data_IF_710758858445
#
_entry.id   IF_710758858445
#
_cell.length_a   1.000
_cell.length_b   1.000
_cell.length_c   1.000
_cell.angle_alpha   90.00
_cell.angle_beta   90.00
_cell.angle_gamma   90.00
#
_symmetry.space_group_name_H-M   'P 1'
#
loop_
_entity.id
_entity.type
_entity.pdbx_description
1 polymer ?
#
# COMPACT_ATOMS: atom_id res chain seq x y z
N UNK A 1 3.36 -26.56 4.41
CA UNK A 1 3.47 -26.16 5.55
C UNK A 1 4.67 -25.20 5.31
N UNK A 2 4.83 -24.04 4.58
CA UNK A 2 5.70 -22.93 4.64
C UNK A 2 5.31 -21.86 5.04
N UNK A 3 6.45 -22.28 6.64
CA UNK A 3 5.90 -21.30 8.12
C UNK A 3 6.07 -19.32 6.78
N UNK A 4 5.03 -18.72 7.31
CA UNK A 4 5.30 -17.23 6.43
C UNK A 4 6.15 -16.45 7.80
N UNK A 5 7.24 -16.21 6.70
CA UNK A 5 8.23 -15.95 7.37
C UNK A 5 7.64 -14.68 7.37
N UNK A 6 8.29 -14.36 8.91
CA UNK A 6 7.61 -12.52 9.21
C UNK A 6 8.84 -11.82 8.38
N UNK A 7 8.41 -10.86 7.44
CA UNK A 7 9.21 -9.92 6.83
C UNK A 7 9.45 -8.86 7.24
N UNK A 8 10.58 -8.33 7.65
CA UNK A 8 10.94 -6.89 8.76
C UNK A 8 11.67 -6.27 8.37
N UNK A 9 12.07 -4.83 7.78
CA UNK A 9 12.99 -3.68 7.21
C UNK A 9 13.05 -2.35 7.73
N UNK A 10 14.43 -1.83 8.22
CA UNK A 10 14.25 -0.74 8.46
C UNK A 10 14.72 -0.12 7.89
N UNK A 11 13.86 0.98 6.93
CA UNK A 11 14.66 2.05 5.79
C UNK A 11 14.88 3.48 6.33
N UNK A 12 15.86 3.95 5.50
CA UNK A 12 15.54 5.48 6.03
C UNK A 12 15.55 6.40 3.75
N UNK A 13 14.60 6.81 3.82
CA UNK A 13 14.03 7.61 2.68
C UNK A 13 14.08 8.85 3.02
N UNK A 14 14.71 9.77 2.14
CA UNK A 14 14.40 11.35 2.42
C UNK A 14 14.80 11.94 3.75
N UNK A 15 15.53 10.99 4.66
CA UNK A 15 15.99 11.32 6.09
C UNK A 15 14.57 11.15 7.30
N UNK A 16 13.51 10.18 6.34
CA UNK A 16 12.82 9.47 7.39
C UNK A 16 13.32 8.13 7.65
N UNK A 17 13.38 7.80 8.70
CA UNK A 17 13.52 6.29 9.19
C UNK A 17 12.39 5.65 9.48
N UNK A 18 12.17 4.47 8.77
CA UNK A 18 10.54 4.07 9.26
C UNK A 18 10.94 2.40 9.37
N UNK A 19 10.17 1.63 10.07
CA UNK A 19 10.42 0.14 10.05
C UNK A 19 8.61 -0.44 9.12
N UNK A 20 9.16 -1.16 7.98
CA UNK A 20 8.36 -1.65 7.34
C UNK A 20 8.35 -3.35 7.53
N UNK A 21 6.95 -3.82 8.39
CA UNK A 21 7.05 -4.96 8.39
C UNK A 21 5.62 -5.74 8.12
N UNK A 22 5.79 -7.73 7.99
CA UNK A 22 4.38 -7.87 7.72
C UNK A 22 3.48 -7.73 8.90
N UNK A 23 2.20 -7.49 9.07
CA UNK A 23 1.16 -7.52 9.79
C UNK A 23 1.33 -8.89 10.72
N UNK A 24 0.71 -9.19 11.88
CA UNK A 24 0.50 -10.37 12.62
C UNK A 24 -0.76 -10.01 12.61
N UNK A 25 -1.62 -11.32 13.87
CA UNK A 25 -2.74 -11.08 14.22
C UNK A 25 -2.96 -10.12 15.02
N UNK A 26 -1.61 -9.97 16.26
CA UNK A 26 -1.70 -8.82 16.77
C UNK A 26 -2.19 -7.33 16.77
N UNK A 27 -1.50 -7.00 15.12
CA UNK A 27 -1.78 -6.06 14.18
C UNK A 27 -3.40 -6.03 14.35
N UNK A 28 -4.70 -6.47 14.92
CA UNK A 28 -5.94 -6.37 14.56
C UNK A 28 -6.07 -5.21 15.76
N UNK A 29 -5.37 -4.63 16.49
CA UNK A 29 -5.73 -3.43 17.75
C UNK A 29 -5.65 -2.44 16.47
N UNK A 30 -4.56 -2.27 15.38
CA UNK A 30 -4.62 -1.26 14.52
C UNK A 30 -5.81 -1.30 13.51
N UNK A 31 -6.95 -1.73 13.72
CA UNK A 31 -7.63 -2.14 12.26
C UNK A 31 -8.58 -1.17 12.00
N UNK A 32 -9.32 0.02 13.31
CA UNK A 32 -9.75 0.94 13.16
C UNK A 32 -9.00 2.11 12.47
N UNK A 33 -7.76 2.42 12.55
CA UNK A 33 -6.53 3.01 12.07
C UNK A 33 -6.60 2.63 10.80
N UNK A 34 -6.07 1.29 10.57
CA UNK A 34 -5.90 0.92 8.82
C UNK A 34 -6.85 1.10 7.94
N UNK A 35 -8.42 0.96 9.03
CA UNK A 35 -9.54 1.10 7.64
C UNK A 35 -9.58 2.71 7.09
N UNK A 36 -9.29 3.34 8.72
CA UNK A 36 -9.42 5.36 8.78
C UNK A 36 -8.64 5.71 7.31
N UNK A 37 -7.38 5.15 7.21
CA UNK A 37 -6.30 5.39 6.56
C UNK A 37 -6.67 5.01 5.19
N UNK A 38 -7.02 3.58 4.83
CA UNK A 38 -7.26 3.31 3.66
C UNK A 38 -8.58 4.00 2.45
N UNK A 39 -9.43 3.94 4.40
CA UNK A 39 -10.91 5.15 3.57
C UNK A 39 -10.47 6.41 2.93
N UNK A 40 -9.71 7.40 4.22
CA UNK A 40 -9.04 8.70 3.55
C UNK A 40 -8.46 8.50 2.05
N UNK A 41 -7.26 7.46 1.80
CA UNK A 41 -6.05 7.58 0.96
C UNK A 41 -7.20 7.51 -0.36
N UNK A 42 -8.89 6.26 -0.60
CA UNK A 42 -9.83 6.16 -1.07
C UNK A 42 -10.72 7.76 -1.41
N UNK A 43 -11.01 8.01 -0.52
CA UNK A 43 -12.28 9.25 -0.31
C UNK A 43 -11.46 10.55 0.10
N UNK A 44 -10.30 10.63 -0.10
CA UNK A 44 -9.59 12.52 0.27
C UNK A 44 -8.93 12.90 -0.87
N UNK A 45 -10.21 13.88 -1.40
CA UNK A 45 -9.43 15.45 -2.83
C UNK A 45 -8.17 15.64 -2.15
N UNK A 46 -7.67 15.41 -0.90
CA UNK A 46 -6.40 16.34 -1.04
C UNK A 46 -5.16 15.08 -0.30
N UNK A 47 -5.77 13.67 -0.52
CA UNK A 47 -4.50 12.58 -1.11
C UNK A 47 -4.41 12.37 -2.37
N UNK A 48 -2.77 12.90 -2.57
CA UNK A 48 -2.96 12.66 -3.83
C UNK A 48 -2.91 11.03 -4.34
N UNK A 49 -3.55 9.72 -3.96
CA UNK A 49 -4.13 8.47 -4.73
C UNK A 49 -5.78 8.50 -4.23
N UNK A 50 -6.61 10.10 -3.99
CA UNK A 50 -7.86 10.86 -3.73
C UNK A 50 -8.60 10.33 -5.05
N UNK A 51 -9.36 9.03 -4.63
CA UNK A 51 -10.60 8.73 -6.01
C UNK A 51 -11.99 9.56 -4.91
N UNK A 52 -12.06 10.46 -4.20
CA UNK A 52 -13.46 10.76 -3.75
C UNK A 52 -14.06 11.77 -4.53
N UNK A 53 -13.50 11.80 -5.64
CA UNK A 53 -14.83 12.69 -6.77
C UNK A 53 -14.68 11.54 -7.74
N UNK A 54 -14.13 10.64 -8.17
CA UNK A 54 -14.51 10.13 -9.16
C UNK A 54 -15.24 9.00 -8.43
N UNK A 55 -14.81 7.97 -7.11
CA UNK A 55 -15.55 6.65 -6.63
C UNK A 55 -15.95 7.09 -5.01
N UNK A 56 -17.01 6.65 -4.94
CA UNK A 56 -17.73 6.59 -3.49
C UNK A 56 -17.68 5.49 -2.90
N UNK A 57 -17.27 4.54 -3.69
CA UNK A 57 -17.47 3.03 -2.82
C UNK A 57 -15.98 3.06 -1.84
N UNK A 58 -16.29 2.32 -0.79
CA UNK A 58 -14.88 1.37 -0.41
C UNK A 58 -14.25 0.82 -0.84
N UNK A 59 -12.99 1.11 -1.09
CA UNK A 59 -11.74 -0.09 -1.96
C UNK A 59 -12.01 -1.55 -0.66
N UNK A 60 -12.50 -1.35 0.42
CA UNK A 60 -12.54 -2.55 1.32
C UNK A 60 -13.44 -2.48 2.50
N UNK A 61 -14.06 -3.85 2.52
CA UNK A 61 -14.85 -3.15 4.27
C UNK A 61 -13.89 -3.92 5.01
N UNK A 62 -14.95 -2.98 6.70
CA UNK A 62 -13.74 -3.67 8.00
C UNK A 62 -13.61 -5.56 8.02
N UNK A 63 -14.50 -5.60 7.07
CA UNK A 63 -14.76 -7.45 7.97
C UNK A 63 -13.96 -8.30 6.98
N UNK A 64 -13.41 -7.06 5.38
CA UNK A 64 -12.69 -8.08 4.94
C UNK A 64 -10.99 -6.95 5.02
N UNK A 65 -10.89 -6.12 5.58
CA UNK A 65 -9.49 -5.94 6.35
C UNK A 65 -9.32 -6.68 7.61
N UNK A 66 -10.40 -7.11 8.60
CA UNK A 66 -9.79 -8.00 9.58
C UNK A 66 -9.60 -9.40 8.64
N UNK A 67 -10.29 -9.90 8.34
CA UNK A 67 -9.69 -11.11 7.70
C UNK A 67 -8.47 -11.75 7.06
N UNK A 68 -8.23 -9.97 6.22
CA UNK A 68 -7.09 -10.07 5.92
C UNK A 68 -5.39 -10.35 6.79
N UNK A 69 -5.98 -9.20 8.01
CA UNK A 69 -5.36 -9.11 9.22
C UNK A 69 -5.33 -10.38 10.02
N UNK A 70 -6.42 -11.16 10.10
CA UNK A 70 -6.56 -12.18 10.98
C UNK A 70 -6.13 -13.70 10.48
N UNK A 71 -6.04 -13.88 9.18
CA UNK A 71 -6.06 -15.13 8.22
C UNK A 71 -4.76 -15.26 7.32
N UNK A 72 -4.46 -14.56 6.90
CA UNK A 72 -3.32 -14.13 6.41
C UNK A 72 -2.56 -12.90 5.94
N UNK A 73 -2.10 -12.11 7.48
CA UNK A 73 -1.62 -11.12 8.25
C UNK A 73 -0.27 -11.04 7.14
N UNK A 74 0.21 -11.99 6.94
CA UNK A 74 1.64 -11.99 6.05
C UNK A 74 1.86 -11.00 4.20
N UNK A 75 0.17 -11.07 4.24
CA UNK A 75 0.19 -10.37 2.74
C UNK A 75 0.13 -8.72 3.04
N UNK A 76 -0.06 -8.30 4.46
CA UNK A 76 -0.22 -6.90 4.23
C UNK A 76 1.36 -6.72 5.10
N UNK A 77 1.64 -5.24 4.46
CA UNK A 77 3.04 -4.52 5.21
C UNK A 77 2.72 -3.16 6.07
N UNK A 78 3.35 -2.98 6.97
CA UNK A 78 2.43 -2.03 8.04
C UNK A 78 4.15 -1.12 7.85
N UNK A 79 4.07 -0.16 7.97
CA UNK A 79 4.66 1.11 7.89
C UNK A 79 5.20 1.65 9.00
N UNK A 80 5.83 2.01 10.24
CA UNK A 80 5.90 2.54 11.27
C UNK A 80 7.29 3.40 11.54
N UNK A 81 6.66 5.02 11.66
CA UNK A 81 7.96 5.67 11.63
C UNK A 81 9.05 5.39 13.16
N UNK A 82 9.88 5.54 12.88
CA UNK A 82 11.04 5.22 13.83
C UNK A 82 11.41 7.27 14.45
N UNK A 83 11.21 6.97 15.52
CA UNK A 83 11.43 8.47 16.16
C UNK A 83 13.00 8.78 15.62
N UNK A 84 13.76 9.85 15.25
CA UNK A 84 15.06 10.40 15.27
C UNK A 84 15.93 10.40 16.73
N UNK A 85 15.29 10.77 17.65
CA UNK A 85 15.92 11.01 18.93
C UNK A 85 14.88 10.18 20.06
N UNK A 86 15.57 9.35 21.16
CA UNK A 86 15.25 8.97 22.18
C UNK A 86 14.64 10.08 23.12
N UNK A 87 15.72 11.37 22.61
CA UNK A 87 14.88 12.60 23.76
C UNK A 87 14.08 13.30 23.13
N UNK A 88 12.93 12.99 22.99
CA UNK A 88 11.26 13.28 23.42
C UNK A 88 9.67 12.41 23.49
N UNK A 89 9.63 12.22 24.11
CA UNK A 89 8.25 11.43 24.08
C UNK A 89 7.10 11.82 23.40
N UNK A 90 6.75 11.80 22.64
CA UNK A 90 4.87 12.25 22.19
C UNK A 90 4.82 12.78 23.41
N UNK A 91 4.49 14.16 23.70
CA UNK A 91 3.70 14.31 24.86
C UNK A 91 1.92 14.25 24.73
N UNK A 92 1.63 12.93 25.09
CA UNK A 92 0.12 12.56 24.84
C UNK A 92 0.26 11.44 24.92
N UNK A 93 0.17 10.82 26.16
CA UNK A 93 -0.11 9.36 25.93
C UNK A 93 0.73 8.59 25.37
N UNK A 94 0.70 6.93 26.10
CA UNK A 94 1.76 5.97 25.60
C UNK A 94 0.66 5.54 23.88
N UNK A 95 0.58 6.22 23.35
CA UNK A 95 0.34 5.71 21.92
C UNK A 95 1.30 3.98 21.45
N UNK A 96 0.56 3.10 21.17
CA UNK A 96 1.29 2.24 20.99
C UNK A 96 1.70 2.18 19.58
N UNK A 97 2.90 2.16 18.94
CA UNK A 97 3.58 2.39 17.74
C UNK A 97 2.55 1.77 16.67
N UNK A 98 1.93 3.09 16.38
CA UNK A 98 0.78 3.11 15.14
C UNK A 98 1.38 2.96 13.76
N UNK A 99 0.71 2.33 13.16
CA UNK A 99 0.59 2.28 11.71
C UNK A 99 0.14 3.41 10.74
N UNK A 100 1.30 4.30 10.11
CA UNK A 100 1.01 5.52 9.71
C UNK A 100 0.75 4.95 7.80
N UNK A 101 1.23 3.91 7.52
CA UNK A 101 0.82 3.68 5.91
C UNK A 101 0.71 1.76 6.25
N UNK A 102 -0.06 1.60 4.94
CA UNK A 102 0.05 0.19 4.33
C UNK A 102 0.38 -0.28 3.40
N UNK A 103 0.30 -1.76 2.90
CA UNK A 103 0.50 -1.95 1.36
C UNK A 103 -0.20 -3.49 1.53
N UNK A 104 -0.86 -3.82 0.78
CA UNK A 104 -1.12 -5.06 0.50
C UNK A 104 -0.42 -5.83 -0.83
N UNK A 105 0.14 -6.98 -0.46
CA UNK A 105 0.63 -7.81 -1.36
C UNK A 105 0.11 -9.46 -1.18
N UNK A 106 -0.30 -9.12 -2.46
CA UNK A 106 -0.71 -10.93 -2.86
C UNK A 106 0.00 -11.52 -3.74
N UNK A 107 0.58 -12.49 -3.65
CA UNK A 107 1.20 -13.10 -5.48
C UNK A 107 0.41 -14.86 -5.69
N UNK A 108 0.50 -14.25 -6.88
CA UNK A 108 0.04 -14.97 -8.03
C UNK A 108 1.04 -15.44 -9.05
N UNK A 109 1.44 -17.30 -9.18
CA UNK A 109 2.60 -17.23 -10.14
C UNK A 109 4.09 -17.03 -9.83
N UNK A 110 4.04 -16.18 -10.71
CA UNK A 110 5.57 -14.94 -10.76
C UNK A 110 5.59 -13.66 -11.09
N UNK A 111 3.78 -13.13 -10.37
CA UNK A 111 3.40 -11.88 -10.62
C UNK A 111 2.94 -11.30 -8.84
N UNK A 112 3.53 -10.72 -8.54
CA UNK A 112 3.32 -9.65 -6.82
C UNK A 112 2.31 -8.30 -7.54
N UNK A 113 1.16 -8.66 -6.94
CA UNK A 113 0.26 -7.56 -7.28
C UNK A 113 0.38 -6.87 -5.78
N UNK A 114 0.22 -5.87 -5.95
CA UNK A 114 0.41 -4.51 -5.45
C UNK A 114 -1.20 -4.06 -5.01
N UNK A 115 -2.02 -3.68 -4.08
CA UNK A 115 -3.22 -3.05 -3.75
C UNK A 115 -3.41 -2.36 -2.23
N UNK A 116 -4.26 -2.12 -1.67
CA UNK A 116 -4.67 -0.84 -0.70
C UNK A 116 -3.57 -0.18 -0.23
N UNK A 117 -2.70 0.42 -1.16
CA UNK A 117 -1.35 1.38 -0.69
C UNK A 117 -2.35 2.81 0.25
N UNK A 118 -1.88 3.18 0.69
CA UNK A 118 -2.37 4.40 1.76
C UNK A 118 -1.58 4.48 2.68
N UNK A 119 -1.09 5.84 2.80
CA UNK A 119 -0.36 6.55 3.75
C UNK A 119 -1.02 7.84 4.12
N UNK A 120 -0.84 7.94 5.35
CA UNK A 120 -1.46 9.61 6.45
C UNK A 120 -0.82 10.28 5.47
N UNK A 121 -1.80 11.49 5.33
CA UNK A 121 -1.64 12.61 5.01
C UNK A 121 -0.43 13.46 5.40
N UNK A 122 -0.08 13.33 7.00
CA UNK A 122 1.03 13.94 7.49
C UNK A 122 2.43 13.35 6.97
N UNK A 123 2.62 12.26 6.84
CA UNK A 123 3.39 11.26 6.33
C UNK A 123 4.12 11.28 5.22
N UNK A 124 2.95 11.88 4.33
CA UNK A 124 3.11 11.40 2.46
C UNK A 124 4.49 12.34 1.94
N UNK A 125 4.62 12.37 1.24
CA UNK A 125 6.07 12.60 0.31
C UNK A 125 7.46 13.04 1.05
N UNK A 126 7.09 12.04 2.23
CA UNK A 126 9.11 11.73 3.01
C UNK A 126 9.58 10.99 2.79
N UNK A 127 9.04 10.00 2.00
CA UNK A 127 9.65 8.59 1.59
C UNK A 127 8.67 7.41 2.34
N UNK A 128 7.98 7.49 2.79
CA UNK A 128 7.34 6.32 3.64
C UNK A 128 6.76 5.29 2.73
N UNK A 129 5.85 6.01 1.64
CA UNK A 129 5.56 5.17 0.56
C UNK A 129 6.27 4.62 0.07
N UNK A 130 7.56 4.92 -0.85
CA UNK A 130 8.97 4.38 -1.66
C UNK A 130 9.51 3.51 -0.40
N UNK A 131 9.39 3.50 1.11
CA UNK A 131 9.71 2.60 1.91
C UNK A 131 8.81 1.01 1.66
N UNK A 132 7.78 1.54 1.70
CA UNK A 132 6.63 0.13 1.26
C UNK A 132 6.77 -0.36 -0.39
N UNK A 133 7.24 0.56 -0.96
CA UNK A 133 7.59 -0.10 -2.57
C UNK A 133 8.62 -1.14 -2.58
N UNK A 134 9.35 -0.43 -1.87
CA UNK A 134 11.23 -1.34 -1.53
C UNK A 134 10.79 -2.42 -1.17
N UNK A 135 10.51 -2.64 0.31
CA UNK A 135 10.33 -3.69 1.14
C UNK A 135 8.90 -4.74 -0.03
N UNK A 136 8.02 -3.89 -0.41
CA UNK A 136 6.77 -4.88 -1.09
C UNK A 136 7.75 -6.15 -1.99
N UNK A 137 8.44 -4.84 -3.09
CA UNK A 137 9.40 -5.82 -4.26
C UNK A 137 10.44 -6.18 -3.99
N UNK A 138 11.02 -6.63 -2.86
CA UNK A 138 12.00 -7.67 -1.66
C UNK A 138 10.94 -8.73 -1.70
N UNK A 139 10.27 -8.42 -0.46
CA UNK A 139 8.97 -9.50 0.04
C UNK A 139 8.60 -10.28 -1.35
N UNK A 140 8.09 -9.95 -2.67
CA UNK A 140 8.13 -10.56 -4.10
C UNK A 140 9.16 -11.21 -4.51
N UNK A 141 10.01 -10.69 -4.41
CA UNK A 141 11.38 -11.32 -4.74
C UNK A 141 11.86 -13.03 -4.05
N UNK A 142 11.79 -12.65 -2.60
CA UNK A 142 11.56 -13.66 -1.46
C UNK A 142 11.02 -14.68 -2.18
N UNK A 143 9.87 -14.80 -2.78
CA UNK A 143 8.69 -15.72 -3.10
C UNK A 143 8.94 -16.10 -4.17
N UNK A 144 10.26 -15.59 -5.12
CA UNK A 144 10.24 -16.03 -6.54
C UNK A 144 9.30 -15.14 -7.52
N UNK A 145 8.80 -14.43 -7.19
CA UNK A 145 8.06 -13.36 -8.27
C UNK A 145 8.94 -12.76 -9.08
N UNK A 146 8.67 -12.34 -10.70
CA UNK A 146 9.90 -11.56 -11.36
C UNK A 146 9.19 -10.29 -11.93
N UNK A 147 8.14 -9.84 -11.45
CA UNK A 147 7.12 -8.89 -11.76
C UNK A 147 6.61 -8.44 -10.75
N UNK A 148 6.19 -7.18 -9.97
CA UNK A 148 5.22 -6.34 -9.61
C UNK A 148 4.28 -5.58 -10.87
N UNK A 149 2.87 -6.16 -10.13
CA UNK A 149 2.41 -5.20 -10.47
C UNK A 149 0.60 -4.14 -9.82
N UNK A 150 0.16 -3.83 -10.60
CA UNK A 150 -1.23 -2.98 -9.73
C UNK A 150 -1.88 -2.54 -10.75
N UNK A 151 -3.07 -2.20 -10.14
CA UNK A 151 -4.11 -1.23 -10.75
C UNK A 151 -4.50 0.17 -10.30
N UNK A 152 -4.42 1.17 -11.60
CA UNK A 152 -4.45 2.16 -11.67
C UNK A 152 -5.82 2.80 -12.33
N UNK A 153 -5.97 3.50 -11.02
CA UNK A 153 -7.55 4.42 -11.61
C UNK A 153 -7.30 5.22 -13.50
N UNK A 154 -7.84 5.38 -14.26
CA UNK A 154 -7.55 5.90 -15.65
C UNK A 154 -7.21 7.22 -15.93
N UNK A 155 -7.88 7.79 -14.93
CA UNK A 155 -8.15 9.75 -14.81
C UNK A 155 -6.87 10.04 -14.10
N UNK A 156 -6.18 9.07 -13.15
CA UNK A 156 -5.11 9.52 -12.21
C UNK A 156 -4.20 9.63 -12.68
N UNK A 157 -3.77 10.54 -13.80
CA UNK A 157 -2.55 10.63 -14.51
C UNK A 157 -1.27 11.10 -13.96
N UNK A 158 -1.34 12.27 -12.74
CA UNK A 158 -0.36 12.31 -11.67
C UNK A 158 -0.14 10.65 -10.73
N UNK A 159 -1.14 9.96 -10.18
CA UNK A 159 -0.90 8.81 -9.65
C UNK A 159 0.00 7.76 -10.87
N UNK A 160 -0.69 7.84 -11.83
CA UNK A 160 0.17 7.10 -13.36
C UNK A 160 1.41 7.43 -13.32
N UNK A 161 1.93 8.88 -13.49
CA UNK A 161 3.41 9.61 -13.60
C UNK A 161 4.27 8.71 -12.68
N UNK A 162 3.31 9.25 -10.90
CA UNK A 162 5.07 8.81 -9.70
C UNK A 162 4.69 6.86 -10.14
N UNK A 163 4.20 6.55 -10.28
CA UNK A 163 4.07 5.07 -10.99
C UNK A 163 5.54 4.28 -11.94
N UNK A 164 5.02 5.58 -12.98
CA UNK A 164 6.17 5.37 -13.68
C UNK A 164 7.41 5.54 -13.42
N UNK A 165 7.90 6.52 -12.82
CA UNK A 165 8.77 7.09 -11.84
C UNK A 165 9.51 6.22 -10.87
N UNK A 166 8.88 5.21 -10.33
CA UNK A 166 9.01 4.12 -9.53
C UNK A 166 9.24 3.00 -10.80
N UNK A 167 9.42 2.92 -11.84
CA UNK A 167 9.88 1.70 -13.02
C UNK A 167 8.22 1.00 -13.36
N UNK A 168 7.31 1.43 -13.14
CA UNK A 168 6.01 0.82 -13.45
C UNK A 168 5.76 1.07 -15.14
N UNK A 169 5.19 0.51 -15.90
CA UNK A 169 4.96 0.66 -17.49
C UNK A 169 3.82 0.17 -17.64
N UNK A 170 2.91 0.40 -18.65
CA UNK A 170 1.43 0.12 -18.67
C UNK A 170 1.49 -0.90 -19.82
N UNK A 171 1.04 -2.47 -18.85
CA UNK A 171 0.59 -3.36 -19.58
C UNK A 171 -0.02 -3.47 -21.26
N UNK A 172 -1.08 -2.50 -20.90
CA UNK A 172 -2.00 -2.43 -22.25
C UNK A 172 -3.56 -3.24 -21.40
N UNK A 173 -3.93 -3.57 -20.44
CA UNK A 173 -4.48 -4.35 -19.79
C UNK A 173 -5.60 -3.47 -19.23
N UNK A 174 -6.83 -3.27 -19.25
CA UNK A 174 -7.58 -2.25 -18.82
C UNK A 174 -8.29 -3.65 -17.82
N UNK A 175 -9.20 -2.76 -16.90
CA UNK A 175 -10.56 -3.76 -16.27
C UNK A 175 -11.90 -2.52 -16.12
N UNK A 176 -12.94 -2.90 -16.09
CA UNK A 176 -13.96 -1.93 -15.71
C UNK A 176 -13.90 -1.98 -14.55
N UNK A 177 -14.45 -0.76 -13.96
CA UNK A 177 -14.00 -0.39 -12.51
C UNK A 177 -15.68 -1.30 -12.10
N UNK A 178 -15.65 -1.83 -10.79
CA UNK A 178 -16.31 -2.86 -10.55
C UNK A 178 -17.77 -2.23 -10.04
N UNK A 179 -18.26 -1.22 -10.38
CA UNK A 179 -19.30 -0.15 -9.81
C UNK A 179 -20.01 0.26 -10.80
N UNK A 180 -20.94 -0.39 -11.59
CA UNK A 180 -21.44 0.32 -12.59
C UNK A 180 -23.12 0.28 -12.63
N UNK A 181 -23.94 1.03 -10.98
CA UNK A 181 -24.85 1.56 -10.97
C UNK A 181 -24.42 3.31 -11.14
N UNK A 182 -24.98 3.05 -12.68
CA UNK A 182 -25.24 4.67 -12.99
C UNK A 182 -24.88 6.03 -12.56
N UNK A 183 -23.52 5.72 -11.67
CA UNK A 183 -23.07 7.38 -11.03
C UNK A 183 -21.93 7.46 -11.61
N UNK A 184 -21.45 7.43 -12.81
CA UNK A 184 -20.37 8.08 -13.67
C UNK A 184 -21.28 8.61 -15.04
N UNK A 185 -20.99 9.90 -15.34
CA UNK A 185 -20.83 10.43 -16.11
C UNK A 185 -20.40 10.00 -17.33
N UNK A 186 -19.43 9.52 -16.98
CA UNK A 186 -18.33 8.96 -18.38
C UNK A 186 -17.75 7.85 -17.92
N UNK A 187 -16.73 7.07 -19.12
CA UNK A 187 -16.22 5.63 -19.04
C UNK A 187 -15.17 5.66 -17.94
N UNK A 188 -15.25 4.54 -17.02
CA UNK A 188 -14.25 4.75 -15.94
C UNK A 188 -14.03 2.87 -15.72
N UNK A 189 -12.32 3.18 -16.14
CA UNK A 189 -11.86 1.86 -15.81
C UNK A 189 -10.40 2.32 -15.37
N UNK A 190 -9.83 0.37 -15.03
CA UNK A 190 -8.54 0.54 -14.60
C UNK A 190 -7.61 0.18 -15.91
N UNK A 191 -6.40 0.82 -15.41
CA UNK A 191 -5.07 0.33 -16.13
C UNK A 191 -4.21 -1.01 -15.06
N UNK A 192 -3.53 -1.70 -15.77
CA UNK A 192 -2.82 -2.29 -15.06
C UNK A 192 -1.16 -2.01 -15.58
N UNK A 193 -0.65 -1.94 -14.38
CA UNK A 193 0.81 -1.57 -14.84
C UNK A 193 1.71 -2.39 -14.10
N UNK A 194 2.90 -2.81 -14.71
CA UNK A 194 4.06 -3.84 -14.19
C UNK A 194 5.29 -3.11 -14.05
N UNK A 195 6.12 -3.97 -13.31
CA UNK A 195 7.80 -3.53 -13.06
C UNK A 195 8.74 -4.95 -13.06
N UNK A 196 9.16 -5.07 -13.55
CA UNK A 196 10.48 -6.07 -13.96
C UNK A 196 11.03 -5.62 -12.75
N UNK A 197 10.78 -7.17 -11.69
CA UNK A 197 11.71 -7.13 -9.99
C UNK A 197 13.08 -7.86 -10.99
N UNK A 198 13.53 -8.04 -11.76
CA UNK A 198 14.50 -9.31 -12.32
C UNK A 198 15.91 -8.24 -12.65
N UNK A 199 15.91 -6.49 -12.25
CA UNK A 199 17.12 -5.63 -12.59
C UNK A 199 17.35 -5.16 -10.90
N UNK A 200 17.45 -6.38 -10.00
CA UNK A 200 17.44 -5.36 -8.61
C UNK A 200 18.56 -6.50 -8.19
N UNK A 201 19.10 -7.29 -8.66
CA UNK A 201 20.43 -8.05 -8.14
C UNK A 201 21.24 -7.17 -9.27
N UNK A 202 22.38 -6.28 -9.10
CA UNK A 202 23.37 -5.73 -9.29
C UNK A 202 24.27 -5.44 -8.08
#
# INVERSE_FOLDING_TARGET
MTKSSFFSELLEVKGVTTIVRSATSQDLVHLEVLYTLISMANQSSASWTGEGHLIKADCIDRTSLRDIIAKDPSTLLLAFPVPCSPASPPSGNAETERPVACINTTIKEQVGLVSLLCVDPVWQSIGVVSALFLTSERYFLSKGALYSTLWALHRQEDVKTWYKRLGFQRTGRIENYPNTEDTFEDECYLIEMEKSLRKMVQ
#
